data_IF_729908719103
#
_entry.id   IF_729908719103
#
_cell.length_a   1.000
_cell.length_b   1.000
_cell.length_c   1.000
_cell.angle_alpha   90.00
_cell.angle_beta   90.00
_cell.angle_gamma   90.00
#
_symmetry.space_group_name_H-M   'P 1'
#
loop_
_entity.id
_entity.type
_entity.pdbx_description
1 polymer ?
#
# COMPACT_ATOMS: atom_id res chain seq x y z
N UNK A 1 -14.16 -10.77 -32.85
CA UNK A 1 -13.54 -9.88 -31.81
C UNK A 1 -12.42 -11.50 -31.18
N UNK A 2 -10.93 -11.22 -31.37
CA UNK A 2 -10.02 -11.92 -31.31
C UNK A 2 -10.23 -12.72 -29.76
N UNK A 3 -10.10 -13.37 -29.93
CA UNK A 3 -10.05 -14.25 -28.26
C UNK A 3 -8.76 -13.77 -27.03
N UNK A 4 -9.24 -12.55 -26.62
CA UNK A 4 -7.97 -12.35 -25.67
C UNK A 4 -7.78 -13.57 -24.49
N UNK A 5 -6.71 -14.61 -24.51
CA UNK A 5 -6.79 -15.03 -23.47
C UNK A 5 -6.78 -14.84 -22.34
N UNK A 6 -6.61 -16.04 -21.30
CA UNK A 6 -6.96 -15.19 -19.46
C UNK A 6 -6.14 -14.60 -19.63
N UNK A 7 -6.13 -12.79 -19.06
CA UNK A 7 -5.87 -11.71 -18.49
C UNK A 7 -5.33 -11.71 -17.03
N UNK A 8 -4.22 -12.14 -16.13
CA UNK A 8 -4.13 -11.59 -14.79
C UNK A 8 -4.13 -10.43 -14.40
N UNK A 9 -5.58 -10.49 -13.34
CA UNK A 9 -6.11 -9.46 -12.85
C UNK A 9 -5.55 -8.73 -11.83
N UNK A 10 -5.46 -9.67 -10.33
CA UNK A 10 -4.59 -9.10 -9.24
C UNK A 10 -4.53 -9.96 -7.92
N UNK A 11 -3.31 -10.09 -7.28
CA UNK A 11 -3.27 -11.33 -6.13
C UNK A 11 -2.68 -10.54 -5.08
N UNK A 12 -2.90 -11.19 -3.86
CA UNK A 12 -3.04 -10.04 -3.07
C UNK A 12 -2.12 -11.42 -1.99
N UNK A 13 -0.70 -11.01 -1.23
CA UNK A 13 -0.46 -11.92 -0.37
C UNK A 13 0.25 -10.88 1.43
N UNK A 14 -0.28 -11.97 2.06
CA UNK A 14 -0.05 -11.30 3.38
C UNK A 14 0.63 -12.47 3.91
N UNK A 15 2.01 -12.04 4.51
CA UNK A 15 3.02 -13.13 5.29
C UNK A 15 2.23 -12.92 6.76
N UNK A 16 1.94 -14.04 6.98
CA UNK A 16 1.29 -14.84 8.34
C UNK A 16 2.08 -14.11 9.74
N UNK A 17 3.51 -14.41 9.59
CA UNK A 17 4.54 -14.04 10.51
C UNK A 17 4.84 -12.67 10.83
N UNK A 18 4.87 -11.86 9.43
CA UNK A 18 5.26 -10.55 9.35
C UNK A 18 4.03 -9.79 10.06
N UNK A 19 2.92 -9.92 9.50
CA UNK A 19 1.46 -9.44 10.22
C UNK A 19 1.36 -9.82 11.87
N UNK A 20 1.47 -10.50 12.36
CA UNK A 20 1.50 -10.84 13.59
C UNK A 20 2.39 -10.02 14.25
N UNK A 21 3.80 -9.99 13.89
CA UNK A 21 4.94 -8.93 14.24
C UNK A 21 4.59 -8.03 14.05
N UNK A 22 4.04 -7.43 13.32
CA UNK A 22 3.10 -5.86 12.96
C UNK A 22 2.54 -5.88 14.02
N UNK A 23 1.55 -6.58 13.95
CA UNK A 23 0.16 -5.93 14.78
C UNK A 23 0.71 -6.19 16.17
N UNK A 24 1.36 -6.63 16.81
CA UNK A 24 1.59 -7.27 18.18
C UNK A 24 3.04 -6.15 18.75
N UNK A 25 4.11 -6.26 18.06
CA UNK A 25 5.35 -5.48 18.55
C UNK A 25 5.39 -3.91 17.68
N UNK A 26 5.33 -3.91 16.28
CA UNK A 26 5.46 -2.95 15.60
C UNK A 26 4.73 -1.23 15.85
N UNK A 27 5.53 -0.11 15.74
CA UNK A 27 4.60 1.30 15.40
C UNK A 27 3.13 0.91 14.33
N UNK A 28 2.39 1.81 15.35
CA UNK A 28 0.65 1.08 14.62
C UNK A 28 1.12 2.68 12.85
N UNK A 29 2.31 1.98 11.87
CA UNK A 29 2.52 2.78 11.10
C UNK A 29 3.17 1.87 10.05
N UNK A 30 2.30 2.41 8.92
CA UNK A 30 1.96 1.58 7.50
C UNK A 30 2.38 2.30 6.68
N UNK A 31 3.79 2.21 5.52
CA UNK A 31 4.26 2.45 4.61
C UNK A 31 3.71 2.20 3.29
N UNK A 32 3.00 2.91 2.64
CA UNK A 32 2.31 2.19 1.31
C UNK A 32 3.32 3.05 0.14
N UNK A 33 3.72 1.87 -1.04
CA UNK A 33 4.16 2.25 -1.86
C UNK A 33 3.78 1.32 -2.83
N UNK A 34 4.48 1.70 -4.50
CA UNK A 34 4.09 1.10 -5.76
C UNK A 34 5.24 1.37 -6.83
N UNK A 35 5.45 0.02 -7.31
CA UNK A 35 6.89 -0.10 -8.53
C UNK A 35 6.14 -0.86 -9.85
N UNK A 36 6.56 -0.18 -10.65
CA UNK A 36 6.27 -0.74 -11.81
C UNK A 36 7.25 -2.26 -11.84
N UNK A 37 6.37 -3.11 -12.87
CA UNK A 37 6.69 -4.51 -13.10
C UNK A 37 7.36 -4.42 -14.34
N UNK A 38 8.71 -4.45 -14.59
CA UNK A 38 9.39 -5.06 -16.04
C UNK A 38 9.63 -6.18 -16.04
N UNK A 39 8.16 -7.12 -16.97
CA UNK A 39 7.86 -7.91 -17.50
C UNK A 39 7.33 -7.97 -18.71
N UNK A 40 6.80 -8.82 -19.23
CA UNK A 40 6.50 -9.02 -20.59
C UNK A 40 4.80 -8.46 -20.66
N UNK A 41 4.27 -8.92 -18.99
CA UNK A 41 2.80 -8.87 -18.56
C UNK A 41 2.71 -7.08 -18.34
N UNK A 42 3.52 -6.36 -17.68
CA UNK A 42 3.68 -5.10 -16.97
C UNK A 42 3.04 -5.48 -15.84
N UNK A 43 2.15 -4.96 -15.33
CA UNK A 43 1.99 -3.91 -14.47
C UNK A 43 2.21 -3.35 -12.71
N UNK A 44 1.85 -3.45 -12.07
CA UNK A 44 2.66 -3.25 -10.77
C UNK A 44 2.30 -3.93 -9.45
N UNK A 45 3.78 -3.69 -8.56
CA UNK A 45 3.82 -4.43 -7.29
C UNK A 45 3.48 -2.92 -6.59
N UNK A 46 2.38 -3.40 -5.89
CA UNK A 46 2.11 -2.58 -4.38
C UNK A 46 1.91 -3.17 -3.17
N UNK A 47 2.86 -2.54 -2.15
CA UNK A 47 3.23 -2.92 -1.11
C UNK A 47 2.84 -2.15 0.05
N UNK A 48 2.83 -3.22 1.22
CA UNK A 48 2.60 -2.06 2.64
C UNK A 48 3.91 -3.13 3.86
N UNK A 49 4.35 -1.89 4.16
CA UNK A 49 5.31 -2.48 5.24
C UNK A 49 4.85 -1.62 6.36
N UNK A 50 5.29 -1.79 7.54
CA UNK A 50 5.23 -1.53 8.95
C UNK A 50 6.46 -1.21 9.60
N UNK A 51 7.30 -0.54 10.66
CA UNK A 51 8.45 0.18 11.19
C UNK A 51 8.44 -0.66 13.10
N UNK A 52 9.23 -1.30 12.84
CA UNK A 52 9.41 -1.98 14.38
C UNK A 52 10.35 -0.96 15.38
N UNK A 53 10.12 -1.32 16.49
CA UNK A 53 10.85 -0.57 17.54
C UNK A 53 12.42 -0.15 17.21
N UNK A 54 12.50 -1.08 16.58
CA UNK A 54 14.37 -0.92 15.69
C UNK A 54 14.19 0.12 14.80
N UNK A 55 13.77 0.64 14.24
CA UNK A 55 13.91 1.68 12.77
C UNK A 55 13.92 0.30 11.80
N UNK A 56 13.44 -0.99 11.76
CA UNK A 56 13.56 -1.85 10.73
C UNK A 56 12.31 -1.97 10.08
N UNK A 57 12.40 -2.11 8.94
CA UNK A 57 11.19 -2.60 8.18
C UNK A 57 10.66 -3.76 8.14
N UNK A 58 9.37 -4.13 8.27
CA UNK A 58 8.60 -5.16 7.49
C UNK A 58 7.13 -5.24 6.96
N UNK A 59 8.02 -6.44 5.68
CA UNK A 59 6.76 -6.54 4.71
C UNK A 59 5.54 -7.04 5.69
N UNK A 60 4.70 -6.21 5.32
CA UNK A 60 3.06 -6.63 5.99
C UNK A 60 2.39 -7.56 4.96
N UNK A 61 1.79 -7.07 3.73
CA UNK A 61 1.40 -7.63 2.77
C UNK A 61 2.07 -6.92 1.25
N UNK A 62 1.68 -7.75 0.19
CA UNK A 62 1.91 -7.11 -1.32
C UNK A 62 1.16 -7.52 -2.14
N UNK A 63 0.76 -6.97 -3.25
CA UNK A 63 0.19 -7.77 -4.63
C UNK A 63 0.52 -7.00 -5.70
N UNK A 64 -0.05 -8.53 -6.86
CA UNK A 64 0.10 -7.67 -8.18
C UNK A 64 -0.83 -7.37 -8.50
N UNK A 65 -1.05 -6.23 -9.11
CA UNK A 65 -2.14 -6.01 -9.78
C UNK A 65 -1.66 -5.28 -11.19
N UNK A 66 -2.73 -4.84 -11.97
CA UNK A 66 -3.34 -4.53 -13.36
C UNK A 66 -2.50 -3.28 -13.57
N UNK A 67 -2.90 -2.40 -12.38
CA UNK A 67 -2.10 -0.76 -12.59
C UNK A 67 -2.55 -0.20 -11.45
N UNK A 68 -2.03 1.33 -11.29
CA UNK A 68 -1.88 2.02 -10.11
C UNK A 68 -3.28 2.64 -10.22
N UNK A 69 -4.21 1.52 -10.07
CA UNK A 69 -5.68 2.88 -9.91
C UNK A 69 -6.39 2.64 -8.56
N UNK A 70 -7.02 3.61 -8.32
CA UNK A 70 -7.93 3.71 -7.11
C UNK A 70 -8.72 2.75 -7.11
N UNK A 71 -9.22 1.93 -7.85
CA UNK A 71 -9.55 0.48 -7.40
C UNK A 71 -8.61 -1.07 -6.77
N UNK A 72 -7.73 -0.56 -7.47
CA UNK A 72 -6.71 -1.52 -7.39
C UNK A 72 -5.94 -1.36 -5.39
N UNK A 73 -5.54 -0.09 -5.59
CA UNK A 73 -5.08 0.45 -3.97
C UNK A 73 -6.62 0.05 -2.58
N UNK A 74 -8.05 0.76 -3.48
CA UNK A 74 -8.97 0.10 -2.17
C UNK A 74 -8.92 -1.26 -2.06
N UNK A 75 -9.01 -2.11 -2.67
CA UNK A 75 -8.80 -3.60 -3.24
C UNK A 75 -7.83 -4.18 -2.40
N UNK A 76 -6.61 -3.89 -1.97
CA UNK A 76 -5.84 -3.66 -1.43
C UNK A 76 -5.60 -3.77 -0.12
N UNK A 77 -6.18 -2.20 0.20
CA UNK A 77 -6.55 -1.93 1.37
C UNK A 77 -7.50 -2.49 2.22
N UNK A 78 -8.84 -2.86 1.82
CA UNK A 78 -9.93 -3.49 1.77
C UNK A 78 -9.20 -4.91 2.78
N UNK A 79 -8.31 -6.12 1.74
CA UNK A 79 -7.73 -6.96 2.18
C UNK A 79 -7.21 -6.90 3.53
N UNK A 80 -6.21 -5.75 3.27
CA UNK A 80 -5.14 -5.68 4.20
C UNK A 80 -5.49 -5.47 5.36
N UNK A 81 -6.73 -4.48 6.22
CA UNK A 81 -7.30 -4.57 7.00
C UNK A 81 -8.23 -5.32 7.78
N UNK A 82 -8.60 -6.26 6.76
CA UNK A 82 -9.43 -7.27 6.86
C UNK A 82 -8.44 -8.31 7.74
N UNK A 83 -7.20 -8.43 7.30
CA UNK A 83 -6.20 -9.03 7.99
C UNK A 83 -5.92 -8.31 8.91
N UNK A 84 -5.40 -7.28 8.99
CA UNK A 84 -5.44 -6.93 10.29
C UNK A 84 -6.40 -6.62 11.29
N UNK A 85 -7.84 -7.74 11.36
CA UNK A 85 -8.30 -7.19 12.13
C UNK A 85 -9.68 -6.01 12.63
N UNK A 86 -9.97 -5.68 11.18
CA UNK A 86 -10.49 -4.31 11.12
C UNK A 86 -10.34 -3.39 12.77
N UNK A 87 -9.05 -3.00 13.10
CA UNK A 87 -9.25 -1.64 13.51
C UNK A 87 -9.66 -1.51 14.86
N UNK A 88 -9.80 -2.66 15.50
CA UNK A 88 -10.72 -2.07 17.15
C UNK A 88 -9.61 -1.35 18.02
N UNK A 89 -8.26 -1.34 17.76
CA UNK A 89 -7.68 -0.87 19.35
C UNK A 89 -6.29 -0.32 19.00
N UNK A 90 -6.24 -0.36 17.63
CA UNK A 90 -4.71 0.68 17.05
C UNK A 90 -5.40 1.87 16.16
N UNK A 91 -5.05 2.87 16.34
CA UNK A 91 -5.38 3.94 15.20
C UNK A 91 -3.88 3.72 14.16
N UNK A 92 -4.11 3.28 13.14
CA UNK A 92 -2.83 3.36 12.10
C UNK A 92 -2.69 4.40 11.81
N UNK A 93 -1.35 5.21 11.51
CA UNK A 93 -0.90 6.11 10.58
C UNK A 93 -0.89 5.17 9.21
N UNK A 94 -0.93 5.97 7.95
CA UNK A 94 -0.31 5.53 6.70
C UNK A 94 0.57 6.76 6.09
N UNK A 95 1.67 6.49 5.55
CA UNK A 95 2.03 7.25 4.74
C UNK A 95 2.95 6.85 3.57
N UNK A 96 2.09 7.54 2.45
CA UNK A 96 1.91 7.52 1.35
C UNK A 96 3.12 8.52 0.07
N UNK A 97 3.00 8.03 -0.38
CA UNK A 97 3.39 9.20 -2.15
C UNK A 97 2.35 10.03 -2.19
N UNK A 98 2.59 11.13 -3.36
CA UNK A 98 1.31 11.46 -3.64
C UNK A 98 0.69 11.32 -5.05
N UNK A 99 0.33 9.61 -5.44
CA UNK A 99 -0.23 9.09 -6.44
C UNK A 99 -1.63 9.47 -6.21
N UNK A 100 -2.03 9.96 -7.49
CA UNK A 100 -3.59 10.06 -7.27
C UNK A 100 -4.45 9.13 -7.04
N UNK A 101 -4.24 7.84 -7.13
CA UNK A 101 -4.91 6.49 -7.20
C UNK A 101 -5.38 6.62 -5.60
N UNK A 102 -4.27 6.45 -4.86
CA UNK A 102 -4.02 6.06 -3.39
C UNK A 102 -4.76 7.24 -2.39
N UNK A 103 -4.11 8.65 -2.35
CA UNK A 103 -4.90 9.33 -1.51
C UNK A 103 -6.70 9.32 -1.33
N UNK A 104 -6.89 9.58 -2.93
CA UNK A 104 -8.46 8.78 -1.99
C UNK A 104 -8.94 7.23 -1.50
N UNK A 105 -8.16 6.29 -1.90
CA UNK A 105 -8.35 5.45 -1.58
C UNK A 105 -8.18 4.85 -0.17
N UNK A 106 -7.06 5.98 0.59
CA UNK A 106 -7.13 6.19 1.76
C UNK A 106 -7.88 7.34 2.57
N UNK A 107 -8.62 7.89 1.96
CA UNK A 107 -9.61 8.72 2.58
C UNK A 107 -11.04 7.86 2.58
N UNK A 108 -11.04 7.23 1.74
CA UNK A 108 -12.43 5.85 1.71
C UNK A 108 -12.50 5.21 3.14
N UNK A 109 -11.13 4.71 3.77
CA UNK A 109 -11.14 3.85 4.97
C UNK A 109 -11.94 4.61 6.45
N UNK A 110 -11.97 5.82 6.32
CA UNK A 110 -12.83 6.75 7.37
C UNK A 110 -11.69 7.68 8.05
N UNK A 111 -12.24 8.49 8.77
CA UNK A 111 -11.68 9.52 9.84
C UNK A 111 -11.13 8.85 10.96
N UNK A 112 -10.93 7.63 10.85
CA UNK A 112 -10.18 7.00 12.20
C UNK A 112 -8.50 6.96 11.87
N UNK A 113 -8.33 6.86 10.43
CA UNK A 113 -7.10 6.51 10.27
C UNK A 113 -6.07 8.13 9.35
N UNK A 114 -4.66 8.38 10.41
CA UNK A 114 -4.08 9.34 9.99
C UNK A 114 -3.42 9.19 8.40
N UNK A 115 -3.72 9.95 8.02
CA UNK A 115 -2.78 9.69 6.38
C UNK A 115 -1.79 11.18 6.02
N UNK A 116 -0.26 10.96 5.88
CA UNK A 116 0.85 11.55 5.85
C UNK A 116 0.94 11.30 4.28
N UNK A 117 1.93 12.35 4.20
CA UNK A 117 2.49 12.33 2.60
C UNK A 117 3.93 12.09 3.08
N UNK A 118 5.18 11.21 2.56
CA UNK A 118 6.31 10.88 2.48
C UNK A 118 6.63 11.74 2.08
N UNK A 119 7.87 12.64 3.02
CA UNK A 119 8.73 13.89 2.88
C UNK A 119 9.57 13.63 1.50
N UNK A 120 10.31 12.66 1.25
CA UNK A 120 11.03 12.39 0.65
C UNK A 120 10.21 12.39 -0.85
N UNK A 121 9.19 12.02 -1.09
CA UNK A 121 8.77 12.29 -2.42
C UNK A 121 8.11 13.58 -2.42
N UNK A 122 7.57 14.61 -1.67
CA UNK A 122 7.07 15.72 -1.59
C UNK A 122 8.32 16.19 -2.25
N UNK A 123 9.24 16.68 -1.56
CA UNK A 123 10.46 16.98 -1.77
C UNK A 123 11.08 16.97 -3.05
N UNK A 124 10.86 15.49 -3.55
CA UNK A 124 11.57 14.78 -4.78
C UNK A 124 10.20 15.59 -5.80
N UNK A 125 8.86 15.83 -5.72
CA UNK A 125 7.93 16.19 -6.38
C UNK A 125 8.18 17.76 -6.99
N UNK A 126 8.47 18.49 -5.47
CA UNK A 126 8.56 19.93 -5.87
C UNK A 126 9.98 20.20 -6.38
N UNK A 127 10.67 19.73 -6.47
CA UNK A 127 12.29 20.24 -7.10
C UNK A 127 11.50 20.05 -8.52
N UNK A 128 11.67 18.71 -9.16
CA UNK A 128 10.70 18.70 -10.72
C UNK A 128 9.71 19.90 -10.87
N UNK A 129 8.97 20.35 -10.12
CA UNK A 129 7.94 21.68 -10.84
C UNK A 129 8.53 23.24 -10.97
N UNK A 130 10.19 23.09 -9.99
CA UNK A 130 10.77 24.45 -9.76
C UNK A 130 12.02 24.39 -10.70
N UNK A 131 12.93 22.94 -10.90
CA UNK A 131 14.26 23.03 -11.98
C UNK A 131 13.72 22.57 -13.27
#
# INVERSE_FOLDING_TARGET
MSDIGPVFERIYVCLEACKAAFANTCRPLIGLDACFLKGEYGGQLIAAVGKDGNNQMIPIAYAVVEAETKDSWQWFLDLLLEDLNNVQQKQYAFISDQQKGLVPAIANIGAHVEHRLCVKHLYGNWKKKVS
#
